data_IF_494944706498
#
_entry.id   IF_494944706498
#
_cell.length_a   1.000
_cell.length_b   1.000
_cell.length_c   1.000
_cell.angle_alpha   90.00
_cell.angle_beta   90.00
_cell.angle_gamma   90.00
#
_symmetry.space_group_name_H-M   'P 1'
#
loop_
_entity.id
_entity.type
_entity.pdbx_description
1 polymer ?
#
# COMPACT_ATOMS: atom_id res chain seq x y z
N UNK A 1 20.29 4.08 1.74
CA UNK A 1 18.86 5.23 1.02
C UNK A 1 17.85 3.63 1.37
N UNK A 2 16.83 4.27 2.01
CA UNK A 2 15.62 3.89 2.54
C UNK A 2 14.42 4.39 1.54
N UNK A 3 13.75 3.25 1.58
CA UNK A 3 12.14 4.03 0.87
C UNK A 3 11.40 3.18 1.73
N UNK A 4 10.46 4.67 2.14
CA UNK A 4 9.30 4.31 3.08
C UNK A 4 8.11 3.49 2.86
N UNK A 5 8.07 3.30 1.94
CA UNK A 5 7.09 2.12 1.25
C UNK A 5 7.16 1.64 0.18
N UNK A 6 7.51 0.09 0.50
CA UNK A 6 8.35 -0.57 -1.09
C UNK A 6 6.87 -1.86 -1.11
N UNK A 7 5.92 -1.86 -1.81
CA UNK A 7 5.06 -3.07 -2.44
C UNK A 7 5.84 -3.95 -3.02
N UNK A 8 6.02 -5.32 -2.26
CA UNK A 8 6.08 -6.64 -3.34
C UNK A 8 5.04 -6.51 -4.00
N UNK A 9 5.17 -6.56 -5.61
CA UNK A 9 3.77 -7.20 -6.13
C UNK A 9 3.84 -8.67 -6.44
N UNK A 10 3.80 -9.52 -4.98
CA UNK A 10 3.73 -10.99 -5.15
C UNK A 10 2.91 -12.12 -5.92
N UNK A 11 2.11 -11.08 -6.59
CA UNK A 11 1.07 -11.65 -7.55
C UNK A 11 1.64 -12.59 -8.66
N UNK A 12 1.75 -13.73 -8.14
CA UNK A 12 2.37 -14.93 -9.04
C UNK A 12 3.48 -14.94 -9.66
N UNK A 13 4.78 -13.80 -9.23
CA UNK A 13 5.92 -14.03 -10.11
C UNK A 13 7.25 -13.52 -9.31
N UNK A 14 6.48 -12.99 -7.60
CA UNK A 14 7.27 -12.67 -6.35
C UNK A 14 8.34 -11.57 -6.61
N UNK A 15 8.09 -10.62 -7.80
CA UNK A 15 8.81 -9.42 -8.43
C UNK A 15 8.64 -8.34 -7.42
N UNK A 16 9.68 -7.44 -6.68
CA UNK A 16 9.50 -6.42 -6.33
C UNK A 16 9.82 -5.60 -6.56
N UNK A 17 8.71 -4.31 -6.75
CA UNK A 17 8.91 -3.06 -7.48
C UNK A 17 8.70 -1.93 -6.96
N UNK A 18 9.81 -0.68 -7.54
CA UNK A 18 9.67 0.30 -6.31
C UNK A 18 9.32 1.28 -7.05
N UNK A 19 8.34 2.24 -7.02
CA UNK A 19 8.21 3.67 -7.50
C UNK A 19 9.06 4.26 -6.86
N UNK A 20 9.59 5.41 -7.83
CA UNK A 20 10.64 6.33 -7.71
C UNK A 20 9.61 7.95 -7.65
N UNK A 21 9.85 8.46 -6.73
CA UNK A 21 9.64 9.85 -6.80
C UNK A 21 9.93 10.99 -7.99
N UNK A 22 10.46 10.46 -9.31
CA UNK A 22 10.64 11.05 -10.23
C UNK A 22 9.60 10.17 -11.42
N UNK A 23 8.49 9.26 -10.46
CA UNK A 23 7.24 8.44 -11.39
C UNK A 23 7.57 7.84 -11.81
N UNK A 24 8.84 7.02 -12.09
CA UNK A 24 9.35 5.56 -12.42
C UNK A 24 9.08 4.60 -11.66
N UNK A 25 8.89 3.52 -12.23
CA UNK A 25 8.96 2.47 -11.52
C UNK A 25 10.24 1.30 -12.14
N UNK A 26 10.67 0.79 -10.96
CA UNK A 26 11.77 -0.05 -10.96
C UNK A 26 12.28 -1.65 -10.51
N UNK A 27 12.85 -2.64 -11.26
CA UNK A 27 12.64 -3.86 -10.56
C UNK A 27 13.72 -3.83 -9.31
N UNK A 28 13.00 -4.35 -7.92
CA UNK A 28 14.13 -4.45 -6.92
C UNK A 28 15.16 -5.60 -6.86
N UNK A 29 16.27 -5.31 -6.97
CA UNK A 29 17.60 -6.37 -6.65
C UNK A 29 16.88 -6.68 -5.27
N UNK A 30 17.49 -8.22 -5.06
CA UNK A 30 17.71 -8.70 -3.58
C UNK A 30 18.41 -8.25 -2.31
N UNK A 31 18.98 -7.36 -3.01
CA UNK A 31 20.16 -6.52 -1.81
C UNK A 31 19.27 -5.21 -1.58
N UNK A 32 18.43 -4.71 -2.76
CA UNK A 32 17.96 -3.30 -1.79
C UNK A 32 17.01 -3.65 -0.99
N UNK A 33 17.35 -2.76 0.32
CA UNK A 33 16.87 -2.65 1.66
C UNK A 33 15.76 -2.21 1.59
N UNK A 34 14.51 -2.51 2.39
CA UNK A 34 12.78 -2.13 2.65
C UNK A 34 13.05 -1.68 4.46
N UNK A 35 12.36 -0.37 4.62
CA UNK A 35 12.60 0.23 6.05
C UNK A 35 11.06 -0.56 6.62
N UNK A 36 10.32 -0.74 5.63
CA UNK A 36 9.21 -1.48 6.00
C UNK A 36 7.99 -2.27 4.91
N UNK A 37 7.67 -2.88 4.97
CA UNK A 37 6.73 -3.54 4.08
C UNK A 37 6.23 -4.96 4.34
N UNK A 38 4.80 -4.93 3.81
CA UNK A 38 3.56 -6.31 4.12
C UNK A 38 3.67 -6.85 2.69
N UNK A 39 3.72 -8.31 3.59
CA UNK A 39 4.09 -9.62 2.27
C UNK A 39 3.36 -10.81 2.95
N UNK A 40 2.76 -10.88 1.81
CA UNK A 40 2.44 -12.24 1.85
C UNK A 40 2.37 -13.46 0.66
N UNK A 41 2.23 -14.63 0.46
CA UNK A 41 1.22 -15.64 -0.34
C UNK A 41 0.03 -15.29 -0.56
N UNK A 42 0.49 -14.98 -2.01
CA UNK A 42 -0.98 -14.67 -2.35
C UNK A 42 -1.75 -15.83 -3.20
N UNK A 43 -3.26 -16.14 -2.77
CA UNK A 43 -3.26 -17.73 -3.55
C UNK A 43 -4.39 -17.05 -4.98
N UNK A 44 -4.11 -16.61 -5.98
CA UNK A 44 -4.47 -16.65 -7.26
C UNK A 44 -5.81 -17.46 -7.86
N UNK A 45 -5.67 -19.13 -7.14
CA UNK A 45 -7.10 -19.62 -7.27
C UNK A 45 -8.33 -19.39 -6.71
N UNK A 46 -8.46 -18.22 -5.64
CA UNK A 46 -9.47 -17.57 -4.92
C UNK A 46 -10.51 -17.30 -6.26
N UNK A 47 -11.92 -16.86 -5.69
CA UNK A 47 -12.62 -16.28 -6.73
C UNK A 47 -12.33 -15.24 -7.28
N UNK A 48 -12.80 -15.08 -8.52
CA UNK A 48 -12.84 -13.61 -8.93
C UNK A 48 -13.96 -12.77 -8.86
N UNK A 49 -14.38 -11.89 -8.10
CA UNK A 49 -15.40 -10.70 -7.92
C UNK A 49 -14.68 -10.14 -8.80
N UNK A 50 -16.40 -9.31 -8.92
CA UNK A 50 -16.70 -7.82 -9.57
C UNK A 50 -16.71 -6.72 -9.07
N UNK A 51 -16.23 -5.95 -8.75
CA UNK A 51 -16.69 -4.26 -8.03
C UNK A 51 -16.94 -3.50 -9.24
N UNK A 52 -18.47 -2.95 -9.12
CA UNK A 52 -18.64 -2.03 -10.32
C UNK A 52 -18.89 -0.35 -10.00
N UNK A 53 -19.30 0.67 -10.47
CA UNK A 53 -19.08 1.64 -9.82
C UNK A 53 -18.34 2.32 -8.80
N UNK A 54 -17.25 2.37 -8.54
CA UNK A 54 -16.75 2.73 -7.83
C UNK A 54 -16.31 4.18 -8.21
N UNK A 55 -16.78 5.49 -7.62
CA UNK A 55 -16.45 6.69 -8.18
C UNK A 55 -15.49 7.87 -7.18
N UNK A 56 -15.14 6.74 -6.83
CA UNK A 56 -14.17 7.28 -5.40
C UNK A 56 -13.58 6.40 -4.60
N UNK A 57 -11.82 6.44 -3.70
CA UNK A 57 -11.27 5.41 -2.98
C UNK A 57 -12.34 5.27 -2.09
N UNK A 58 -12.60 6.40 -0.94
CA UNK A 58 -14.29 6.35 -0.20
C UNK A 58 -14.96 4.98 -0.74
N UNK A 59 -15.72 4.76 -2.17
CA UNK A 59 -16.63 4.54 -2.40
C UNK A 59 -16.15 3.02 -2.49
N UNK A 60 -14.44 2.98 -3.08
CA UNK A 60 -13.93 1.36 -3.22
C UNK A 60 -13.92 0.74 -1.23
N UNK A 61 -13.49 1.65 -0.31
CA UNK A 61 -13.26 0.95 0.98
C UNK A 61 -14.68 0.71 1.42
N UNK A 62 -16.50 1.33 1.65
CA UNK A 62 -17.48 0.73 1.30
C UNK A 62 -17.65 -0.53 1.27
N UNK A 63 -17.42 -0.52 -0.20
CA UNK A 63 -17.53 -1.92 -0.83
C UNK A 63 -16.78 -3.10 -1.21
N UNK A 64 -15.64 -2.79 -0.23
CA UNK A 64 -14.53 -3.54 0.46
C UNK A 64 -15.11 -3.99 2.31
N UNK A 65 -15.95 -3.51 2.95
CA UNK A 65 -16.51 -3.24 3.85
C UNK A 65 -16.86 -4.68 4.33
N UNK A 66 -18.13 -5.50 3.99
CA UNK A 66 -19.00 -6.46 3.67
C UNK A 66 -18.13 -7.69 3.66
N UNK A 67 -16.96 -7.58 3.32
CA UNK A 67 -15.98 -8.67 2.70
C UNK A 67 -14.76 -9.14 4.37
N UNK A 68 -14.65 -7.77 5.00
CA UNK A 68 -13.92 -7.70 6.33
C UNK A 68 -14.58 -7.75 7.46
N UNK A 69 -16.08 -7.65 7.52
CA UNK A 69 -16.98 -7.54 8.92
C UNK A 69 -16.95 -8.97 9.26
N UNK A 70 -17.19 -10.41 8.06
CA UNK A 70 -17.35 -11.53 8.84
C UNK A 70 -16.14 -12.18 9.96
N UNK A 71 -14.86 -11.54 9.74
CA UNK A 71 -13.80 -11.42 10.65
C UNK A 71 -12.82 -10.30 10.64
N UNK A 72 -12.63 -9.00 11.91
CA UNK A 72 -12.32 -7.91 11.35
C UNK A 72 -11.10 -7.91 12.02
N UNK A 73 -10.35 -8.69 12.68
CA UNK A 73 -9.70 -9.10 13.16
C UNK A 73 -8.27 -10.25 12.71
N UNK A 74 -8.11 -10.16 11.71
CA UNK A 74 -7.37 -11.00 10.15
C UNK A 74 -7.03 -9.93 9.43
N UNK A 75 -6.00 -10.00 8.67
CA UNK A 75 -5.30 -9.19 7.99
C UNK A 75 -5.97 -10.15 6.84
N UNK A 76 -6.06 -8.98 5.73
CA UNK A 76 -6.63 -9.44 4.51
C UNK A 76 -5.77 -8.85 3.39
N UNK A 77 -5.97 -9.59 1.80
CA UNK A 77 -4.64 -9.36 1.29
C UNK A 77 -5.65 -9.32 0.00
N UNK A 78 -6.03 -7.70 -0.40
CA UNK A 78 -6.52 -7.58 -1.57
C UNK A 78 -5.82 -7.48 -3.02
N UNK A 79 -5.91 -8.13 -4.58
CA UNK A 79 -5.78 -8.09 -5.77
C UNK A 79 -6.92 -7.39 -6.52
N UNK A 80 -6.82 -6.51 -6.80
CA UNK A 80 -7.82 -6.24 -7.80
C UNK A 80 -7.20 -5.30 -9.50
N UNK A 81 -7.89 -5.61 -10.46
CA UNK A 81 -7.03 -5.48 -12.12
C UNK A 81 -8.37 -4.43 -12.45
N UNK A 82 -8.32 -3.39 -13.37
CA UNK A 82 -8.89 -2.61 -13.97
C UNK A 82 -8.44 -1.58 -14.83
N UNK A 83 -9.13 -0.79 -15.30
CA UNK A 83 -9.24 0.65 -16.00
C UNK A 83 -9.56 1.53 -15.12
N UNK A 84 -8.88 2.27 -14.76
CA UNK A 84 -8.91 3.21 -13.53
C UNK A 84 -9.24 4.56 -14.44
N UNK A 85 -10.27 5.30 -14.47
CA UNK A 85 -10.87 6.34 -15.39
C UNK A 85 -10.04 7.69 -14.62
N UNK A 86 -9.95 7.52 -13.11
CA UNK A 86 -8.86 8.41 -12.59
C UNK A 86 -7.61 7.41 -11.44
N UNK A 87 -6.68 7.85 -11.25
CA UNK A 87 -5.70 7.55 -10.89
C UNK A 87 -4.93 8.59 -10.16
N UNK A 88 -5.04 8.63 -8.98
CA UNK A 88 -4.22 9.77 -7.90
C UNK A 88 -3.11 9.11 -7.11
N UNK A 89 -1.93 9.00 -7.36
CA UNK A 89 -1.04 8.32 -6.40
C UNK A 89 0.20 9.14 -5.67
N UNK A 90 0.59 9.06 -4.89
CA UNK A 90 1.83 9.76 -4.41
C UNK A 90 3.44 8.64 -4.15
N UNK A 91 4.59 9.66 -4.05
CA UNK A 91 5.61 8.53 -3.92
C UNK A 91 6.78 9.52 -3.35
N UNK A 92 7.33 8.89 -1.84
CA UNK A 92 8.74 9.85 -1.12
C UNK A 92 9.75 9.50 -2.14
N UNK A 93 10.38 10.52 -1.57
CA UNK A 93 11.75 10.66 -1.86
C UNK A 93 12.75 9.63 -1.13
N UNK A 94 14.02 9.38 -1.57
CA UNK A 94 14.82 8.38 -0.82
C UNK A 94 15.61 9.02 0.24
N UNK A 95 15.21 8.60 1.61
CA UNK A 95 15.75 9.44 2.41
C UNK A 95 17.46 8.98 2.85
N UNK A 96 18.21 9.76 3.55
CA UNK A 96 19.71 10.00 3.77
C UNK A 96 19.60 10.16 5.37
N UNK A 97 21.00 9.38 6.03
CA UNK A 97 21.24 9.91 7.40
C UNK A 97 21.26 11.12 7.43
N UNK A 98 21.13 11.84 8.91
CA UNK A 98 19.97 11.80 10.05
C UNK A 98 18.60 11.33 9.14
N UNK A 99 17.99 10.03 9.39
CA UNK A 99 17.07 10.14 8.83
C UNK A 99 15.62 10.76 9.25
N UNK A 100 15.02 11.44 8.47
CA UNK A 100 13.83 12.24 9.42
C UNK A 100 12.71 11.49 9.62
N UNK A 101 11.74 11.46 10.05
CA UNK A 101 10.90 11.28 10.48
C UNK A 101 9.38 11.26 9.00
N UNK A 102 9.09 10.23 8.73
CA UNK A 102 7.76 9.77 7.92
C UNK A 102 7.19 11.26 7.36
N UNK A 103 6.78 11.62 8.46
CA UNK A 103 5.84 13.16 8.30
C UNK A 103 6.67 13.57 7.96
N UNK A 104 7.90 14.21 8.23
CA UNK A 104 8.88 14.86 7.50
C UNK A 104 9.35 14.74 5.50
N UNK A 105 9.58 13.56 5.66
CA UNK A 105 9.49 12.61 4.48
C UNK A 105 8.74 13.03 2.99
N UNK A 106 7.23 12.97 4.34
CA UNK A 106 5.92 12.72 3.01
C UNK A 106 5.76 14.30 2.71
N UNK A 107 6.16 15.06 3.37
CA UNK A 107 5.77 16.66 3.27
C UNK A 107 6.01 17.22 2.01
N UNK A 108 7.26 16.81 1.38
CA UNK A 108 7.97 16.54 0.40
C UNK A 108 7.82 15.85 -0.67
N UNK A 109 6.23 15.36 -0.71
CA UNK A 109 6.39 13.64 -1.79
C UNK A 109 5.59 14.53 -2.98
N UNK A 110 6.08 13.68 -4.17
CA UNK A 110 5.42 14.18 -5.22
C UNK A 110 4.14 13.06 -5.45
N UNK A 111 3.04 14.09 -5.88
CA UNK A 111 1.92 13.51 -6.52
C UNK A 111 1.71 13.34 -8.03
N UNK A 112 0.78 12.11 -8.35
CA UNK A 112 0.94 12.06 -9.57
C UNK A 112 -0.69 11.71 -9.85
N UNK A 113 -1.27 12.31 -11.12
CA UNK A 113 -2.78 11.98 -11.61
C UNK A 113 -2.17 11.45 -13.02
N UNK A 114 -3.08 10.09 -13.16
CA UNK A 114 -3.26 9.25 -14.39
C UNK A 114 -4.61 8.96 -14.73
N UNK A 115 -4.96 9.56 -16.16
CA UNK A 115 -6.53 9.24 -16.16
C UNK A 115 -6.92 7.99 -17.51
N UNK A 116 -7.03 6.85 -17.42
CA UNK A 116 -8.02 5.91 -18.40
C UNK A 116 -6.35 5.05 -18.06
N UNK A 117 -5.68 4.60 -17.32
CA UNK A 117 -4.52 4.03 -16.86
C UNK A 117 -5.26 2.69 -16.57
N UNK A 118 -4.66 1.64 -17.11
CA UNK A 118 -5.07 0.23 -16.70
C UNK A 118 -3.58 -0.39 -16.08
N UNK A 119 -3.90 -1.16 -14.77
CA UNK A 119 -2.69 -1.74 -13.62
C UNK A 119 -3.48 -2.28 -13.00
N UNK A 120 -2.75 -3.01 -12.21
CA UNK A 120 -3.11 -3.39 -10.52
C UNK A 120 -3.33 -2.74 -9.16
N UNK A 121 -4.11 -2.68 -8.55
CA UNK A 121 -4.09 -1.98 -7.08
C UNK A 121 -3.84 -3.61 -6.23
N UNK A 122 -3.09 -3.37 -5.31
CA UNK A 122 -2.61 -4.21 -4.31
C UNK A 122 -3.00 -3.54 -3.03
N UNK A 123 -3.82 -4.02 -2.24
CA UNK A 123 -4.52 -3.04 -0.73
C UNK A 123 -3.79 -4.45 0.22
N UNK A 124 -3.83 -4.21 1.57
CA UNK A 124 -3.82 -4.90 3.03
C UNK A 124 -4.77 -4.69 3.47
N UNK A 125 -5.26 -5.15 4.65
CA UNK A 125 -6.21 -4.69 5.82
C UNK A 125 -5.11 -5.19 6.78
N UNK A 126 -5.38 -4.30 7.94
CA UNK A 126 -5.04 -4.20 8.84
C UNK A 126 -6.14 -4.38 10.42
N UNK A 127 -6.04 -5.26 11.19
CA UNK A 127 -6.91 -5.55 12.37
C UNK A 127 -6.77 -3.80 13.33
N UNK A 128 -7.73 -3.61 14.25
CA UNK A 128 -7.51 -2.15 14.82
C UNK A 128 -6.76 -2.87 15.70
N UNK A 129 -6.44 -3.68 16.32
CA UNK A 129 -6.04 -4.58 17.52
C UNK A 129 -3.88 -4.26 16.83
N UNK A 130 -3.44 -3.97 15.60
CA UNK A 130 -2.15 -3.60 15.09
C UNK A 130 -1.85 -2.08 15.10
N UNK A 131 -2.58 -1.26 16.12
CA UNK A 131 -2.37 -0.26 16.24
C UNK A 131 -0.91 0.34 16.62
N UNK A 132 -0.36 1.37 16.27
CA UNK A 132 1.41 1.48 16.62
C UNK A 132 2.02 0.47 16.04
N UNK A 133 1.71 -0.67 15.40
CA UNK A 133 2.44 -1.55 14.23
C UNK A 133 2.56 -1.40 13.10
N UNK A 134 1.24 -1.77 12.23
CA UNK A 134 0.82 -1.20 11.30
C UNK A 134 -0.36 -0.03 10.70
N UNK A 135 -0.76 0.56 9.65
CA UNK A 135 -1.64 1.07 9.21
C UNK A 135 -2.66 0.62 9.22
N UNK A 136 -3.51 0.90 10.38
CA UNK A 136 -5.20 0.46 10.66
C UNK A 136 -6.17 0.50 9.22
N UNK A 137 -7.06 -0.70 8.78
CA UNK A 137 -7.73 -0.90 7.77
C UNK A 137 -7.32 -0.54 6.24
N UNK A 138 -7.90 -0.36 4.95
CA UNK A 138 -7.17 -0.41 4.38
C UNK A 138 -5.84 0.64 3.80
N UNK A 139 -5.29 0.06 3.16
CA UNK A 139 -4.27 0.43 2.69
C UNK A 139 -3.51 0.14 1.25
N UNK A 140 -3.76 1.13 0.27
CA UNK A 140 -3.58 0.76 -1.26
C UNK A 140 -2.63 1.30 -2.05
N UNK A 141 -1.76 0.19 -2.84
CA UNK A 141 -1.13 0.43 -3.76
C UNK A 141 -1.55 0.26 -5.37
N UNK A 142 -0.70 0.89 -6.57
CA UNK A 142 -1.10 0.88 -7.46
C UNK A 142 0.09 0.39 -8.84
N UNK A 143 0.50 -0.69 -9.35
CA UNK A 143 1.05 -0.48 -10.26
C UNK A 143 0.78 -0.31 -11.84
N UNK A 144 0.84 0.21 -12.78
CA UNK A 144 0.52 -0.19 -14.29
C UNK A 144 0.72 -1.11 -14.91
N UNK A 145 0.10 -1.59 -15.66
CA UNK A 145 -0.02 -2.69 -16.87
C UNK A 145 1.33 -2.91 -17.26
N UNK A 146 1.87 -1.56 -18.02
CA UNK A 146 2.96 -1.52 -18.49
C UNK A 146 4.18 -1.21 -17.66
N UNK A 147 3.95 -1.47 -16.35
CA UNK A 147 4.90 -1.38 -15.16
C UNK A 147 6.32 -0.11 -15.08
N UNK A 148 5.96 0.61 -15.59
CA UNK A 148 6.27 1.69 -15.48
C UNK A 148 5.63 3.06 -14.88
N UNK A 149 4.51 2.94 -14.41
CA UNK A 149 4.56 3.99 -13.21
C UNK A 149 3.21 3.09 -11.93
N UNK A 150 3.64 3.72 -10.75
CA UNK A 150 3.17 2.83 -9.71
C UNK A 150 3.08 3.92 -8.22
N UNK A 151 2.70 3.38 -7.25
CA UNK A 151 2.66 4.33 -6.03
C UNK A 151 1.79 3.51 -5.17
N UNK A 152 1.86 4.90 -3.74
CA UNK A 152 0.80 4.85 -3.15
C UNK A 152 -0.63 5.50 -3.42
N UNK A 153 -1.79 4.82 -3.32
CA UNK A 153 -3.05 5.23 -3.71
C UNK A 153 -3.72 6.42 -2.59
N UNK A 154 -3.77 7.43 -2.83
CA UNK A 154 -4.46 8.91 -2.50
C UNK A 154 -5.76 8.49 -2.85
N UNK A 155 -6.07 8.52 -4.23
CA UNK A 155 -7.40 8.50 -4.86
C UNK A 155 -7.54 7.39 -6.23
N UNK A 156 -9.11 6.89 -6.51
CA UNK A 156 -8.98 6.01 -7.59
C UNK A 156 -10.45 6.36 -8.26
N UNK A 157 -10.71 6.17 -9.34
CA UNK A 157 -12.08 5.85 -9.89
C UNK A 157 -12.38 4.61 -10.66
N UNK A 158 -12.81 3.94 -11.00
CA UNK A 158 -13.01 2.64 -12.04
C UNK A 158 -14.65 2.26 -11.85
N UNK A 159 -14.82 2.21 -13.26
CA UNK A 159 -15.95 1.69 -13.35
C UNK A 159 -16.63 0.10 -13.29
N UNK A 160 -15.30 -0.22 -13.14
CA UNK A 160 -15.58 -2.04 -13.14
C UNK A 160 -13.86 -2.34 -12.44
N UNK A 161 -14.03 -3.08 -11.36
CA UNK A 161 -12.46 -3.69 -11.12
C UNK A 161 -12.86 -5.49 -10.50
N UNK A 162 -11.72 -6.14 -11.30
CA UNK A 162 -12.20 -7.92 -11.18
C UNK A 162 -10.83 -8.08 -9.71
N UNK A 163 -11.58 -8.71 -8.84
CA UNK A 163 -10.59 -8.33 -7.28
C UNK A 163 -11.32 -9.62 -6.67
N UNK A 164 -9.72 -10.21 -6.10
CA UNK A 164 -9.20 -11.36 -5.51
C UNK A 164 -8.86 -10.86 -4.00
N UNK A 165 -9.24 -11.88 -3.15
CA UNK A 165 -9.26 -11.64 -1.60
C UNK A 165 -8.55 -12.37 -0.82
N UNK A 166 -7.33 -12.40 -0.06
CA UNK A 166 -7.00 -13.76 0.89
C UNK A 166 -6.96 -13.10 2.08
N UNK A 167 -7.59 -14.44 2.64
CA UNK A 167 -7.56 -14.15 4.55
C UNK A 167 -5.81 -14.11 4.58
N UNK A 168 -5.67 -13.80 5.45
CA UNK A 168 -3.88 -13.97 6.27
C UNK A 168 -4.40 -13.93 7.55
N UNK A 169 -3.82 -15.73 8.24
CA UNK A 169 -4.06 -15.76 9.15
C UNK A 169 -2.80 -15.76 10.31
N UNK A 170 -1.76 -15.74 9.53
CA UNK A 170 -0.16 -15.74 9.88
C UNK A 170 0.54 -14.74 9.96
N UNK A 171 1.40 -14.36 10.83
CA UNK A 171 1.94 -13.37 10.49
C UNK A 171 3.87 -13.58 11.27
N UNK A 172 4.14 -12.66 10.50
CA UNK A 172 6.02 -12.60 11.42
C UNK A 172 6.22 -11.06 11.64
N UNK A 173 6.47 -10.40 12.84
CA UNK A 173 7.08 -9.22 13.06
C UNK A 173 8.52 -9.06 13.57
N UNK A 174 8.80 -8.24 13.55
CA UNK A 174 10.36 -7.91 14.74
C UNK A 174 11.86 -8.19 13.25
N UNK A 175 12.20 -6.62 12.28
CA UNK A 175 13.40 -7.33 12.56
C UNK A 175 14.71 -7.03 13.45
N UNK A 176 15.72 -7.70 12.86
CA UNK A 176 16.96 -8.20 13.96
C UNK A 176 18.01 -6.88 13.67
N UNK A 177 17.72 -5.70 13.77
CA UNK A 177 18.53 -4.70 13.82
C UNK A 177 19.15 -4.13 14.80
N UNK A 178 20.30 -3.05 15.31
CA UNK A 178 20.53 -2.15 16.32
C UNK A 178 19.79 -0.70 16.26
N UNK A 179 19.14 -0.39 15.27
CA UNK A 179 18.84 0.69 14.85
C UNK A 179 17.45 0.38 15.62
N UNK A 180 16.23 -0.53 14.61
CA UNK A 180 15.55 -1.27 15.88
C UNK A 180 15.08 -0.93 17.08
N UNK A 181 16.47 -1.96 17.61
CA UNK A 181 16.69 -2.66 19.28
C UNK A 181 16.62 -1.15 20.10
N UNK A 182 16.94 0.28 19.50
CA UNK A 182 17.29 1.67 20.07
C UNK A 182 16.09 2.45 20.20
N UNK A 183 15.40 2.04 19.69
CA UNK A 183 14.11 3.24 19.14
C UNK A 183 13.18 2.97 20.44
N UNK A 184 12.02 3.85 21.12
CA UNK A 184 11.15 3.95 21.82
C UNK A 184 10.08 4.10 20.86
N UNK A 185 9.15 2.46 21.11
CA UNK A 185 8.15 2.08 20.11
C UNK A 185 7.00 2.56 20.49
N UNK A 186 7.01 2.96 21.90
CA UNK A 186 6.14 3.19 22.29
C UNK A 186 5.20 4.91 22.49
N UNK A 187 6.02 5.73 21.39
CA UNK A 187 5.76 6.95 21.58
C UNK A 187 4.33 7.19 20.39
N UNK A 188 3.34 8.01 20.83
CA UNK A 188 2.05 8.34 20.01
C UNK A 188 2.43 9.07 18.90
N UNK A 189 2.54 8.23 17.82
CA UNK A 189 2.46 9.12 16.78
C UNK A 189 1.29 9.10 15.66
N UNK A 190 0.19 8.17 16.41
CA UNK A 190 -1.53 8.25 15.44
C UNK A 190 -1.77 9.39 14.68
N UNK A 191 -1.34 10.82 14.80
CA UNK A 191 -1.84 11.69 14.35
C UNK A 191 -0.84 12.23 13.21
N UNK A 192 0.39 11.80 13.20
CA UNK A 192 1.77 11.92 12.06
C UNK A 192 1.13 11.10 10.92
N UNK A 193 0.85 9.95 11.42
CA UNK A 193 0.37 8.69 10.65
C UNK A 193 -0.23 8.73 9.79
N UNK A 194 -1.78 9.56 10.48
CA UNK A 194 -2.95 9.64 9.75
C UNK A 194 -2.87 10.78 8.68
N UNK A 195 -1.79 11.98 9.21
CA UNK A 195 -1.60 13.06 8.20
C UNK A 195 -0.45 12.66 7.00
N UNK A 196 0.43 11.98 7.18
CA UNK A 196 0.77 11.05 6.24
C UNK A 196 -0.22 10.08 5.42
N UNK A 197 -0.63 8.85 5.81
CA UNK A 197 -1.80 7.84 5.36
C UNK A 197 -2.83 8.10 4.72
N UNK A 198 -2.92 9.08 5.33
CA UNK A 198 -4.65 9.84 4.68
C UNK A 198 -3.96 10.84 3.88
N UNK A 199 -6.00 11.11 2.68
CA UNK A 199 -5.71 12.71 2.07
C UNK A 199 -6.37 13.17 3.26
N UNK A 200 -5.55 14.74 2.84
CA UNK A 200 -5.39 15.28 4.01
C UNK A 200 -7.07 15.97 3.23
N UNK A 201 -7.80 16.14 4.38
CA UNK A 201 -8.42 17.04 3.53
C UNK A 201 -8.55 18.25 3.48
N UNK A 202 -8.41 18.90 2.65
CA UNK A 202 -8.43 20.62 1.44
C UNK A 202 -10.58 20.86 2.24
#
# INVERSE_FOLDING_TARGET
MWYAEAVRWAAGSGVAYRATADGNVTVMSPEDGVAFGTVAKFDTTVPVEKLENISSIEVLKEKLAPYVEKNPNIFYMLKATGTFGKMHIRSCYACEKPYPTLSEASSHQKEFQYQNVSGSVIAVYCPPYVEGINLLGWHFHFLSQDKTTGGHILGLQADSLSLQLNPILDWKLLPENPEFASRDLCEDLSAKTAAVEGNAKH
#
